data_IF_644777398278
#
_entry.id   IF_644777398278
#
_cell.length_a   1.000
_cell.length_b   1.000
_cell.length_c   1.000
_cell.angle_alpha   90.00
_cell.angle_beta   90.00
_cell.angle_gamma   90.00
#
_symmetry.space_group_name_H-M   'P 1'
#
loop_
_entity.id
_entity.type
_entity.pdbx_description
1 polymer ?
#
# COMPACT_ATOMS: atom_id res chain seq x y z
N UNK A 1 10.08 -52.13 -26.37
CA UNK A 1 9.92 -51.08 -25.28
C UNK A 1 10.86 -50.77 -24.48
N UNK A 2 11.80 -49.33 -25.02
CA UNK A 2 12.62 -48.65 -24.00
C UNK A 2 12.10 -47.89 -22.75
N UNK A 3 13.37 -48.31 -21.43
CA UNK A 3 13.20 -48.12 -20.36
C UNK A 3 13.17 -46.86 -20.09
N UNK A 4 12.17 -46.36 -19.11
CA UNK A 4 12.61 -45.03 -18.59
C UNK A 4 13.91 -43.94 -18.47
N UNK A 5 14.86 -44.64 -18.29
CA UNK A 5 16.38 -44.05 -18.56
C UNK A 5 17.11 -44.03 -19.68
N UNK A 6 16.45 -44.47 -20.82
CA UNK A 6 16.21 -43.89 -22.16
C UNK A 6 15.99 -42.48 -22.61
N UNK A 7 15.08 -42.38 -22.04
CA UNK A 7 13.95 -40.58 -22.73
C UNK A 7 15.10 -39.67 -21.84
N UNK A 8 15.89 -40.02 -21.03
CA UNK A 8 16.03 -39.01 -20.09
C UNK A 8 17.89 -38.86 -21.01
N UNK A 9 18.00 -38.99 -21.29
CA UNK A 9 19.36 -38.88 -22.29
C UNK A 9 19.28 -38.39 -24.00
N UNK A 10 18.30 -38.39 -24.03
CA UNK A 10 17.94 -37.86 -25.33
C UNK A 10 17.52 -36.04 -25.25
N UNK A 11 17.36 -35.41 -24.29
CA UNK A 11 17.79 -34.14 -23.51
C UNK A 11 18.76 -32.85 -24.13
N UNK A 12 18.66 -32.76 -25.50
CA UNK A 12 19.56 -32.10 -25.84
C UNK A 12 20.15 -31.10 -24.94
N UNK A 13 22.09 -30.93 -24.85
CA UNK A 13 22.13 -29.82 -23.67
C UNK A 13 21.78 -27.94 -24.07
N UNK A 14 22.04 -28.42 -25.18
CA UNK A 14 21.30 -26.89 -26.01
C UNK A 14 19.73 -26.19 -25.49
N UNK A 15 18.62 -27.13 -25.12
CA UNK A 15 17.49 -27.09 -24.66
C UNK A 15 18.05 -26.37 -23.10
N UNK A 16 18.76 -26.92 -21.93
CA UNK A 16 18.90 -26.23 -20.93
C UNK A 16 19.57 -25.36 -20.62
N UNK A 17 20.71 -25.04 -22.05
CA UNK A 17 21.32 -23.72 -21.92
C UNK A 17 20.63 -22.38 -22.41
N UNK A 18 19.51 -22.78 -23.32
CA UNK A 18 18.17 -21.65 -23.92
C UNK A 18 17.72 -21.00 -22.42
N UNK A 19 17.16 -22.34 -21.74
CA UNK A 19 16.44 -21.76 -20.19
C UNK A 19 17.29 -20.99 -19.95
N UNK A 20 18.41 -21.48 -19.40
CA UNK A 20 19.17 -20.52 -18.53
C UNK A 20 19.32 -19.26 -18.53
N UNK A 21 19.93 -18.82 -20.03
CA UNK A 21 19.71 -17.46 -21.05
C UNK A 21 18.41 -17.18 -20.50
N UNK A 22 17.29 -17.53 -21.11
CA UNK A 22 15.95 -17.01 -20.82
C UNK A 22 15.68 -16.54 -19.78
N UNK A 23 15.94 -16.98 -18.23
CA UNK A 23 16.22 -16.64 -16.76
C UNK A 23 16.55 -15.33 -16.56
N UNK A 24 18.07 -14.90 -17.15
CA UNK A 24 19.05 -14.14 -16.98
C UNK A 24 18.08 -12.67 -17.85
N UNK A 25 17.29 -12.88 -19.13
CA UNK A 25 16.28 -12.14 -19.79
C UNK A 25 15.69 -11.24 -18.57
N UNK A 26 14.67 -12.06 -18.10
CA UNK A 26 13.38 -11.22 -17.49
C UNK A 26 13.75 -11.00 -16.22
N UNK A 27 14.48 -10.66 -15.18
CA UNK A 27 14.62 -9.84 -14.51
C UNK A 27 15.96 -8.81 -14.17
N UNK A 28 15.19 -7.70 -14.89
CA UNK A 28 16.14 -6.40 -14.26
C UNK A 28 16.29 -6.43 -13.02
N UNK A 29 17.48 -6.44 -12.59
CA UNK A 29 18.10 -5.60 -11.56
C UNK A 29 17.91 -4.39 -11.36
N UNK A 30 16.56 -4.03 -10.30
CA UNK A 30 16.17 -2.79 -9.69
C UNK A 30 17.32 -1.99 -9.35
N UNK A 31 17.84 -1.17 -9.56
CA UNK A 31 18.83 -0.44 -9.37
C UNK A 31 18.53 0.68 -8.43
N UNK A 32 18.63 0.20 -7.40
CA UNK A 32 18.02 0.76 -5.89
C UNK A 32 19.18 2.48 -5.92
N UNK A 33 19.26 2.92 -6.60
CA UNK A 33 20.16 4.54 -7.03
C UNK A 33 18.71 5.46 -7.05
N UNK A 34 18.17 5.55 -6.15
CA UNK A 34 17.47 7.21 -6.16
C UNK A 34 17.61 7.15 -4.71
N UNK A 35 18.75 8.02 -4.12
CA UNK A 35 18.63 8.06 -2.73
C UNK A 35 17.77 9.53 -3.17
N UNK A 36 16.96 9.51 -2.37
CA UNK A 36 15.63 10.50 -2.20
C UNK A 36 16.86 12.25 -2.11
N UNK A 37 16.54 12.76 -2.66
CA UNK A 37 16.86 14.42 -2.35
C UNK A 37 15.82 14.63 -1.51
N UNK A 38 15.95 15.01 -0.04
CA UNK A 38 15.20 15.17 0.83
C UNK A 38 14.40 16.50 0.73
N UNK A 39 13.74 17.36 -0.24
CA UNK A 39 13.00 18.25 -0.38
C UNK A 39 12.36 17.90 0.80
N UNK A 40 12.57 18.79 1.94
CA UNK A 40 11.97 19.24 3.40
C UNK A 40 10.76 19.35 2.89
N UNK A 41 9.37 18.24 2.16
CA UNK A 41 8.21 18.77 1.79
C UNK A 41 6.88 18.83 2.83
N UNK A 42 6.27 19.92 3.18
CA UNK A 42 5.62 20.01 4.09
C UNK A 42 4.95 18.76 4.28
N UNK A 43 4.73 18.22 5.60
CA UNK A 43 4.16 16.97 5.92
C UNK A 43 2.46 17.68 5.96
N UNK A 44 1.96 16.80 5.02
CA UNK A 44 0.19 16.36 5.71
C UNK A 44 -0.02 15.93 6.44
N UNK A 45 -0.79 16.14 7.54
CA UNK A 45 -1.47 14.89 8.53
C UNK A 45 -2.92 14.88 8.09
N UNK A 46 -3.66 14.00 8.23
CA UNK A 46 -5.03 13.53 8.08
C UNK A 46 -5.71 14.12 10.14
N UNK A 47 -6.46 15.15 9.51
CA UNK A 47 -7.56 15.37 10.86
C UNK A 47 -8.97 15.16 10.62
N UNK A 48 -9.37 14.47 11.72
CA UNK A 48 -11.28 14.32 11.85
C UNK A 48 -12.05 14.80 12.59
N UNK A 49 -12.81 15.54 11.64
CA UNK A 49 -14.00 16.33 12.33
C UNK A 49 -14.92 15.62 12.81
N UNK A 50 -14.72 15.70 14.36
CA UNK A 50 -15.93 14.19 15.62
C UNK A 50 -17.01 14.67 14.66
N UNK A 51 -17.55 16.32 15.04
CA UNK A 51 -18.53 16.67 14.37
C UNK A 51 -19.56 15.60 13.20
N UNK A 52 -18.90 15.17 12.25
CA UNK A 52 -19.43 15.06 10.90
C UNK A 52 -19.13 13.48 10.49
N UNK A 53 -18.07 13.21 11.27
CA UNK A 53 -17.73 11.93 11.48
C UNK A 53 -19.08 10.46 11.87
N UNK A 54 -19.50 10.07 10.60
CA UNK A 54 -20.07 9.08 11.27
C UNK A 54 -20.07 8.37 12.12
N UNK A 55 -18.61 7.50 12.46
CA UNK A 55 -18.19 6.53 13.40
C UNK A 55 -18.14 7.13 14.98
N UNK A 56 -18.25 8.41 14.99
CA UNK A 56 -18.37 9.56 15.71
C UNK A 56 -19.97 9.78 16.12
N UNK A 57 -20.27 9.59 15.22
CA UNK A 57 -21.84 9.99 15.16
C UNK A 57 -22.53 8.89 15.82
N UNK A 58 -21.64 7.59 16.14
CA UNK A 58 -22.46 6.41 16.57
C UNK A 58 -22.88 4.90 15.31
N UNK A 59 -22.59 5.42 14.31
CA UNK A 59 -22.59 4.37 13.13
C UNK A 59 -21.44 3.60 12.89
N UNK A 60 -21.68 2.56 12.87
CA UNK A 60 -20.60 1.06 12.37
C UNK A 60 -19.73 1.72 11.31
N UNK A 61 -18.54 2.97 10.95
CA UNK A 61 -18.12 3.48 9.64
C UNK A 61 -17.05 3.09 10.17
N UNK A 62 -16.04 2.46 8.93
CA UNK A 62 -15.03 2.21 9.23
C UNK A 62 -13.83 2.23 8.16
N UNK A 63 -14.60 3.42 6.87
CA UNK A 63 -14.14 2.98 5.47
C UNK A 63 -12.55 4.16 5.32
N UNK A 64 -12.43 5.13 6.35
CA UNK A 64 -11.29 5.50 5.96
C UNK A 64 -10.07 4.84 7.09
N UNK A 65 -9.99 3.99 8.02
CA UNK A 65 -9.46 3.01 8.09
C UNK A 65 -8.84 2.18 7.61
N UNK A 66 -10.49 1.28 6.46
CA UNK A 66 -9.62 -0.06 6.16
C UNK A 66 -9.37 1.00 4.54
N UNK A 67 -9.38 2.34 4.14
CA UNK A 67 -8.01 2.32 2.78
C UNK A 67 -6.84 2.99 3.21
N UNK A 68 -6.70 3.29 4.41
CA UNK A 68 -5.61 3.77 4.75
C UNK A 68 -4.41 2.32 4.71
N UNK A 69 -3.30 2.52 3.72
CA UNK A 69 -2.14 1.76 3.69
C UNK A 69 -1.60 1.38 5.01
N UNK A 70 -1.08 2.32 5.94
CA UNK A 70 -0.91 2.33 7.11
C UNK A 70 -1.85 1.98 8.13
N UNK A 71 -2.72 1.12 8.02
CA UNK A 71 -4.03 1.04 8.82
C UNK A 71 -3.00 0.75 10.33
N UNK A 72 -3.35 0.77 11.30
CA UNK A 72 -3.12 0.15 12.88
C UNK A 72 -1.47 1.04 13.41
N UNK A 73 -1.26 1.56 12.11
CA UNK A 73 -0.16 2.68 12.63
C UNK A 73 -0.82 4.22 12.46
N UNK A 74 -0.94 4.50 10.86
CA UNK A 74 -1.47 6.16 11.04
C UNK A 74 -2.93 6.53 11.30
N UNK A 75 -4.26 5.51 11.40
CA UNK A 75 -4.87 5.38 11.51
C UNK A 75 -5.74 4.15 12.63
N UNK A 76 -5.97 4.28 13.35
CA UNK A 76 -6.71 3.52 14.55
C UNK A 76 -8.02 3.34 14.85
N UNK A 77 -8.38 2.42 15.36
CA UNK A 77 -10.36 2.03 15.14
C UNK A 77 -10.03 2.29 17.22
N UNK A 78 -10.52 3.16 17.59
CA UNK A 78 -9.99 2.96 19.37
C UNK A 78 -11.97 2.95 19.63
N UNK A 79 -12.26 2.23 20.21
CA UNK A 79 -13.94 2.00 20.44
C UNK A 79 -14.67 2.31 19.52
N UNK A 80 -14.64 1.87 18.67
CA UNK A 80 -15.20 1.97 16.57
C UNK A 80 -15.01 3.15 16.18
N UNK A 81 -14.02 3.75 17.08
CA UNK A 81 -13.88 5.65 16.51
C UNK A 81 -12.28 5.79 15.90
N UNK A 82 -12.17 6.12 15.04
CA UNK A 82 -10.93 6.07 13.93
C UNK A 82 -10.10 7.46 14.47
N UNK A 83 -8.83 7.27 14.95
CA UNK A 83 -8.00 7.77 15.60
C UNK A 83 -6.56 8.26 14.53
N UNK A 84 -6.28 9.18 13.99
CA UNK A 84 -4.95 9.68 13.55
C UNK A 84 -3.90 9.55 14.33
N UNK A 85 -3.14 8.93 13.99
CA UNK A 85 -1.29 9.03 14.75
C UNK A 85 -0.94 10.22 13.59
N UNK A 86 -0.81 11.38 13.79
CA UNK A 86 0.58 12.00 13.23
C UNK A 86 1.67 11.70 13.02
N UNK A 87 2.12 11.53 13.96
CA UNK A 87 3.56 10.46 13.55
C UNK A 87 3.95 9.61 12.78
N UNK A 88 2.80 8.34 12.40
CA UNK A 88 2.68 8.09 11.08
C UNK A 88 1.86 8.25 10.26
N UNK A 89 1.38 9.18 10.01
CA UNK A 89 0.79 9.70 8.77
C UNK A 89 1.66 10.12 7.68
N UNK A 90 1.58 9.95 6.48
CA UNK A 90 2.58 9.94 5.26
C UNK A 90 1.78 11.37 4.34
N UNK A 91 0.57 11.32 4.69
CA UNK A 91 0.10 12.51 3.83
C UNK A 91 -1.27 12.31 2.51
N UNK A 92 -1.34 11.08 2.01
CA UNK A 92 -1.45 10.20 1.11
C UNK A 92 -2.75 10.70 0.71
N UNK A 93 -3.77 10.90 1.34
CA UNK A 93 -4.96 11.43 1.72
C UNK A 93 -6.07 10.15 0.99
N UNK A 94 -5.23 8.72 1.18
CA UNK A 94 -6.68 7.73 0.39
C UNK A 94 -7.88 7.87 1.74
N UNK A 95 -7.59 7.89 2.88
CA UNK A 95 -8.82 8.56 3.94
C UNK A 95 -9.59 9.47 3.10
N UNK A 96 -9.55 10.69 2.97
CA UNK A 96 -10.13 11.80 2.66
C UNK A 96 -11.39 10.88 1.07
N UNK A 97 -10.38 10.40 0.33
CA UNK A 97 -11.32 9.87 -0.77
C UNK A 97 -12.41 9.04 -0.37
N UNK A 98 -12.03 7.95 0.55
CA UNK A 98 -12.89 6.88 1.06
C UNK A 98 -13.82 7.43 2.03
N UNK A 99 -13.25 8.47 2.97
CA UNK A 99 -14.57 9.31 3.94
C UNK A 99 -15.23 10.02 3.01
N UNK A 100 -15.16 10.67 1.61
CA UNK A 100 -16.41 11.01 0.54
C UNK A 100 -17.15 10.20 -0.42
N UNK A 101 -16.77 8.88 -0.29
CA UNK A 101 -17.90 8.06 -0.58
C UNK A 101 -19.02 7.54 0.08
N UNK A 102 -19.10 8.18 1.41
CA UNK A 102 -20.27 8.08 2.29
C UNK A 102 -20.45 9.13 3.33
N UNK A 103 -19.76 10.06 2.82
CA UNK A 103 -20.04 11.79 2.94
C UNK A 103 -20.37 12.49 1.62
N UNK A 104 -21.38 13.33 1.36
CA UNK A 104 -21.06 14.50 1.08
C UNK A 104 -20.03 15.49 1.18
N UNK A 105 -19.63 15.97 2.67
CA UNK A 105 -19.05 16.95 2.98
C UNK A 105 -18.19 15.95 3.98
N UNK A 106 -17.37 15.44 3.49
CA UNK A 106 -15.74 14.80 3.95
C UNK A 106 -15.54 15.18 5.76
N UNK A 107 -15.80 14.09 6.46
CA UNK A 107 -15.40 14.40 7.99
C UNK A 107 -13.54 14.09 8.12
N UNK A 108 -13.05 13.85 7.17
CA UNK A 108 -11.76 14.04 6.93
C UNK A 108 -10.91 14.90 6.12
N UNK A 109 -9.98 15.34 6.51
CA UNK A 109 -9.20 16.49 5.50
C UNK A 109 -7.73 16.02 5.77
N UNK A 110 -7.27 16.62 5.37
CA UNK A 110 -5.51 16.83 5.05
C UNK A 110 -4.87 18.10 5.45
N UNK A 111 -4.46 18.58 6.42
CA UNK A 111 -3.68 19.50 7.19
C UNK A 111 -2.43 19.65 6.73
N UNK A 112 -1.57 20.65 6.74
CA UNK A 112 -0.40 21.00 6.84
C UNK A 112 0.09 21.22 8.37
N UNK A 113 1.01 20.44 8.64
CA UNK A 113 2.10 20.52 9.95
C UNK A 113 2.41 21.71 9.94
N UNK A 114 2.38 22.93 10.81
CA UNK A 114 2.81 23.80 10.66
C UNK A 114 4.39 24.12 11.45
#
# INVERSE_FOLDING_TARGET
>A
MATRREFLRSFPVEILERMREFMSYTFPQGDTEGAARAVEAKRRTAAIDVSRCLAWGGAGCQLCYLACHLRDKAIEMRDQKPVVAALFCDGCGMCVTACGTVNDLPAIRLEEEG
#
